data_IF_151016697423
#
_entry.id   IF_151016697423
#
_cell.length_a   1.000
_cell.length_b   1.000
_cell.length_c   1.000
_cell.angle_alpha   90.00
_cell.angle_beta   90.00
_cell.angle_gamma   90.00
#
_symmetry.space_group_name_H-M   'P 1'
#
loop_
_entity.id
_entity.type
_entity.pdbx_description
1 polymer ?
#
# COMPACT_ATOMS: atom_id res chain seq x y z
N UNK A 1 -15.20 12.28 21.73
CA UNK A 1 -15.19 10.94 21.37
C UNK A 1 -15.73 10.49 20.01
N UNK A 2 -17.61 11.26 20.01
CA UNK A 2 -17.47 11.82 18.41
C UNK A 2 -17.15 12.20 17.30
N UNK A 3 -16.23 12.82 17.71
CA UNK A 3 -15.34 13.81 16.13
C UNK A 3 -14.27 12.70 15.19
N UNK A 4 -13.54 12.01 16.36
CA UNK A 4 -12.82 11.02 16.05
C UNK A 4 -13.18 9.95 14.94
N UNK A 5 -14.74 10.03 15.66
CA UNK A 5 -15.66 8.82 14.49
C UNK A 5 -16.24 8.81 13.28
N UNK A 6 -16.28 10.20 13.81
CA UNK A 6 -17.41 11.29 12.52
C UNK A 6 -16.71 11.00 11.04
N UNK A 7 -15.23 11.53 11.04
CA UNK A 7 -14.32 12.40 10.42
C UNK A 7 -13.04 11.00 10.36
N UNK A 8 -13.29 9.99 11.35
CA UNK A 8 -11.76 9.10 10.98
C UNK A 8 -10.38 9.87 11.08
N UNK A 9 -9.95 8.89 9.93
CA UNK A 9 -8.61 9.97 9.83
C UNK A 9 -8.59 10.57 8.93
N UNK A 10 -10.01 11.42 8.52
CA UNK A 10 -9.91 12.66 7.25
C UNK A 10 -10.03 13.48 8.28
N UNK A 11 -9.42 14.76 7.29
CA UNK A 11 -9.56 16.24 7.62
C UNK A 11 -10.96 16.85 7.79
N UNK A 12 -11.51 16.71 6.16
CA UNK A 12 -12.61 17.11 5.90
C UNK A 12 -12.84 16.33 4.35
N UNK A 13 -14.36 15.96 4.68
CA UNK A 13 -14.38 15.12 3.55
C UNK A 13 -15.33 15.88 1.87
N UNK A 14 -15.82 16.89 2.44
CA UNK A 14 -16.07 17.89 1.26
C UNK A 14 -15.08 19.39 0.53
N UNK A 15 -13.66 18.52 1.44
CA UNK A 15 -12.68 19.65 0.38
C UNK A 15 -12.37 19.02 -0.77
N UNK A 16 -12.02 19.63 -2.13
CA UNK A 16 -11.30 19.15 -2.98
C UNK A 16 -10.75 18.11 -3.50
N UNK A 17 -9.48 18.35 -2.54
CA UNK A 17 -8.22 17.55 -2.11
C UNK A 17 -8.40 16.47 -0.93
N UNK A 18 -9.23 15.87 -0.71
CA UNK A 18 -9.20 15.11 0.58
C UNK A 18 -7.61 14.27 1.24
N UNK A 19 -7.56 15.33 1.91
CA UNK A 19 -6.33 14.91 3.36
C UNK A 19 -6.56 13.84 4.29
N UNK A 20 -5.71 13.07 4.52
CA UNK A 20 -6.08 12.09 5.73
C UNK A 20 -4.49 12.24 6.60
N UNK A 21 -4.51 12.07 8.24
CA UNK A 21 -3.97 12.09 9.41
C UNK A 21 -2.70 10.98 9.05
N UNK A 22 -1.47 11.12 8.79
CA UNK A 22 -0.49 10.65 8.69
C UNK A 22 0.07 9.21 9.61
N UNK A 23 -0.15 9.93 10.92
CA UNK A 23 -0.29 8.99 12.16
C UNK A 23 -0.81 8.18 12.38
N UNK A 24 -2.07 8.22 11.83
CA UNK A 24 -3.30 7.02 12.00
C UNK A 24 -2.81 5.86 10.94
N UNK A 25 -2.36 6.21 9.72
CA UNK A 25 -2.22 6.04 8.53
C UNK A 25 -0.79 4.86 9.02
N UNK A 26 0.35 5.42 9.43
CA UNK A 26 1.26 4.55 10.50
C UNK A 26 0.91 3.72 11.12
N UNK A 27 -0.09 3.93 12.18
CA UNK A 27 -0.64 3.28 13.33
C UNK A 27 -1.03 1.51 12.42
N UNK A 28 -2.25 2.26 11.20
CA UNK A 28 -2.90 1.17 10.65
C UNK A 28 -1.60 0.02 9.60
N UNK A 29 -0.40 0.48 9.26
CA UNK A 29 0.43 -0.26 8.67
C UNK A 29 1.51 -1.15 9.89
N UNK A 30 1.49 -0.11 10.65
CA UNK A 30 1.58 -1.11 11.91
C UNK A 30 0.83 -2.51 12.04
N UNK A 31 -0.57 -2.24 12.88
CA UNK A 31 -1.45 -3.36 12.90
C UNK A 31 -1.42 -4.08 11.80
N UNK A 32 -1.16 -3.78 10.21
CA UNK A 32 -0.91 -4.95 9.28
C UNK A 32 -0.07 -5.47 8.79
N UNK A 33 1.01 -4.93 10.06
CA UNK A 33 1.91 -5.43 9.45
C UNK A 33 2.59 -7.15 10.15
N UNK A 34 1.71 -7.32 11.11
CA UNK A 34 1.78 -8.58 11.41
C UNK A 34 1.08 -9.84 10.42
N UNK A 35 0.39 -9.56 9.11
CA UNK A 35 0.31 -10.22 8.42
C UNK A 35 1.67 -10.60 7.21
N UNK A 36 2.15 -10.18 6.78
CA UNK A 36 3.40 -10.40 5.85
C UNK A 36 4.15 -10.99 7.37
N UNK A 37 4.30 -10.66 8.23
CA UNK A 37 5.04 -11.25 9.23
C UNK A 37 4.54 -12.69 9.35
N UNK A 38 3.41 -13.25 10.18
CA UNK A 38 2.53 -14.28 10.45
C UNK A 38 3.10 -15.08 8.59
N UNK A 39 2.52 -14.77 7.22
CA UNK A 39 2.76 -15.28 6.04
C UNK A 39 4.32 -15.79 6.02
N UNK A 40 5.25 -14.83 6.00
CA UNK A 40 6.93 -14.87 5.97
C UNK A 40 6.69 -16.26 7.15
N UNK A 41 6.64 -16.04 8.43
CA UNK A 41 7.08 -17.07 8.82
C UNK A 41 6.21 -18.85 8.50
N UNK A 42 5.01 -18.81 8.52
CA UNK A 42 4.71 -20.03 7.72
C UNK A 42 5.40 -20.31 6.20
N UNK A 43 5.67 -19.44 5.84
CA UNK A 43 6.77 -20.00 4.41
C UNK A 43 7.96 -20.29 4.51
N UNK A 44 8.48 -19.66 5.72
CA UNK A 44 10.13 -19.77 6.65
C UNK A 44 9.92 -21.63 7.21
N UNK A 45 8.64 -22.23 7.61
CA UNK A 45 8.64 -23.26 7.61
C UNK A 45 8.59 -23.98 7.02
N UNK A 46 7.86 -23.66 5.85
CA UNK A 46 7.95 -24.94 4.45
C UNK A 46 9.11 -25.00 3.90
N UNK A 47 9.80 -24.05 4.26
CA UNK A 47 11.20 -24.33 3.70
C UNK A 47 11.95 -24.61 3.72
N UNK A 48 12.36 -24.36 5.50
CA UNK A 48 13.13 -24.98 6.21
C UNK A 48 12.74 -26.09 7.45
N UNK A 49 11.34 -26.60 7.29
CA UNK A 49 11.60 -27.59 7.96
C UNK A 49 11.62 -28.90 7.08
N UNK A 50 11.41 -30.46 7.64
CA UNK A 50 11.33 -31.20 6.99
C UNK A 50 9.94 -31.76 6.34
N UNK A 51 10.13 -32.06 4.87
CA UNK A 51 9.19 -32.28 4.34
C UNK A 51 8.45 -33.77 4.66
N UNK A 52 9.09 -34.67 4.77
CA UNK A 52 8.81 -35.74 5.25
C UNK A 52 8.72 -35.79 6.94
N UNK A 53 7.67 -36.60 7.32
CA UNK A 53 7.32 -37.02 8.94
C UNK A 53 7.85 -38.73 8.78
N UNK A 54 8.38 -39.13 9.06
CA UNK A 54 8.90 -40.66 9.45
C UNK A 54 8.02 -41.05 10.47
N UNK A 55 7.13 -42.51 10.51
CA UNK A 55 6.49 -43.21 11.21
C UNK A 55 7.48 -43.94 12.16
N UNK A 56 8.10 -43.37 13.48
CA UNK A 56 8.99 -44.51 14.03
C UNK A 56 8.40 -46.04 14.52
N UNK A 57 6.97 -45.95 14.85
CA UNK A 57 6.64 -47.25 14.64
C UNK A 57 6.78 -48.46 13.24
N UNK A 58 6.74 -47.72 12.86
CA UNK A 58 6.92 -48.67 11.00
C UNK A 58 8.28 -49.13 10.89
N UNK A 59 9.17 -48.27 11.88
CA UNK A 59 11.14 -49.03 11.75
C UNK A 59 11.19 -50.42 11.77
N UNK A 60 12.35 -50.75 10.43
CA UNK A 60 12.43 -51.76 10.75
C UNK A 60 13.82 -51.77 10.22
N UNK A 61 14.35 -52.58 11.13
CA UNK A 61 15.85 -52.55 10.73
C UNK A 61 15.96 -53.79 9.66
N UNK A 62 16.99 -52.72 8.41
CA UNK A 62 17.46 -53.59 7.63
C UNK A 62 18.69 -54.29 7.48
N UNK A 63 19.24 -54.67 8.74
CA UNK A 63 20.41 -55.39 8.71
C UNK A 63 21.75 -55.10 8.08
N UNK A 64 21.38 -54.13 7.23
CA UNK A 64 22.82 -53.01 6.44
C UNK A 64 23.49 -52.35 7.46
N UNK A 65 24.85 -51.57 6.86
CA UNK A 65 24.99 -50.31 7.69
C UNK A 65 25.33 -49.25 6.78
N UNK A 66 25.82 -48.05 6.85
CA UNK A 66 25.71 -47.37 5.71
C UNK A 66 27.77 -46.88 5.80
N UNK A 67 28.03 -46.14 5.40
CA UNK A 67 29.47 -45.98 5.05
C UNK A 67 30.65 -45.48 6.18
N UNK A 68 29.70 -45.09 7.41
CA UNK A 68 29.63 -43.87 8.61
C UNK A 68 29.44 -45.16 9.91
N UNK A 69 29.09 -46.55 9.38
CA UNK A 69 28.55 -47.78 10.34
C UNK A 69 27.36 -47.14 11.03
N UNK A 70 26.64 -46.67 10.60
CA UNK A 70 25.23 -46.44 11.25
C UNK A 70 23.98 -47.31 10.28
N UNK A 71 23.23 -48.07 10.96
CA UNK A 71 22.27 -48.86 10.73
C UNK A 71 21.38 -48.17 10.35
N UNK A 72 21.06 -48.39 9.05
CA UNK A 72 19.75 -48.22 8.03
C UNK A 72 18.70 -48.55 8.90
N UNK A 73 17.25 -48.05 8.93
CA UNK A 73 15.88 -48.56 9.16
C UNK A 73 15.02 -47.99 7.82
N UNK A 74 14.47 -49.18 7.54
CA UNK A 74 13.06 -49.05 6.36
C UNK A 74 12.23 -48.59 7.78
N UNK A 75 11.59 -47.29 6.46
CA UNK A 75 10.50 -46.80 7.75
C UNK A 75 9.23 -46.31 6.73
N UNK A 76 8.05 -45.95 6.61
CA UNK A 76 7.37 -45.59 5.98
C UNK A 76 7.06 -43.85 6.53
N UNK A 77 7.75 -43.35 5.50
CA UNK A 77 7.37 -41.60 5.12
C UNK A 77 6.31 -41.35 5.02
N UNK A 78 5.69 -40.19 5.62
CA UNK A 78 4.31 -39.60 4.97
C UNK A 78 4.98 -38.35 4.23
N UNK A 79 4.68 -37.50 3.10
CA UNK A 79 4.83 -36.16 2.73
C UNK A 79 3.65 -35.32 3.98
N UNK A 80 4.44 -34.13 4.06
CA UNK A 80 3.68 -33.22 5.06
C UNK A 80 2.95 -32.45 3.87
N UNK A 81 1.78 -32.05 4.19
CA UNK A 81 1.25 -30.95 3.33
C UNK A 81 0.30 -30.17 4.19
N UNK A 82 0.85 -28.89 3.39
CA UNK A 82 0.44 -27.40 4.31
C UNK A 82 -1.14 -26.87 3.69
N UNK A 83 -1.94 -26.91 4.56
CA UNK A 83 -3.57 -26.35 4.60
C UNK A 83 -2.81 -24.91 4.81
N UNK A 84 -3.29 -24.13 3.78
CA UNK A 84 -3.02 -22.56 3.85
C UNK A 84 -4.92 -21.84 4.06
N UNK A 85 -5.96 -22.61 4.51
CA UNK A 85 -6.90 -22.11 4.55
C UNK A 85 -7.15 -20.65 5.51
N UNK A 86 -6.35 -20.83 6.99
CA UNK A 86 -5.72 -19.72 7.56
C UNK A 86 -5.46 -18.42 6.83
N UNK A 87 -4.07 -18.92 6.16
CA UNK A 87 -3.72 -17.84 5.71
C UNK A 87 -4.36 -16.92 4.21
N UNK A 88 -4.81 -17.71 3.77
CA UNK A 88 -6.25 -17.30 2.76
C UNK A 88 -7.52 -16.29 3.45
N UNK A 89 -7.20 -16.60 4.29
CA UNK A 89 -8.35 -16.25 5.19
C UNK A 89 -7.87 -14.57 5.51
N UNK A 90 -6.95 -14.44 6.26
CA UNK A 90 -6.33 -13.59 6.65
C UNK A 90 -5.95 -12.38 4.91
N UNK A 91 -5.45 -13.17 4.13
CA UNK A 91 -4.96 -12.24 3.16
C UNK A 91 -6.62 -11.96 2.55
N UNK A 92 -7.59 -12.48 2.51
CA UNK A 92 -8.63 -11.46 1.61
C UNK A 92 -8.97 -10.62 3.48
N UNK A 93 -9.09 -10.64 4.04
CA UNK A 93 -8.92 -10.06 5.59
C UNK A 93 -8.18 -8.30 4.91
N UNK A 94 -6.57 -9.00 4.72
CA UNK A 94 -5.77 -7.71 4.29
C UNK A 94 -6.07 -6.93 2.97
N UNK A 95 -6.96 -7.84 1.96
CA UNK A 95 -7.38 -7.36 0.85
C UNK A 95 -8.55 -6.32 0.92
N UNK A 96 -9.58 -6.97 1.82
CA UNK A 96 -10.71 -6.31 2.24
C UNK A 96 -10.23 -4.98 2.33
N UNK A 97 -9.22 -5.00 3.64
CA UNK A 97 -8.87 -3.94 4.50
C UNK A 97 -8.12 -2.80 3.22
N UNK A 98 -7.08 -3.16 2.20
CA UNK A 98 -6.98 -2.37 1.82
C UNK A 98 -8.10 -1.63 0.57
N UNK A 99 -8.61 -2.05 0.35
CA UNK A 99 -9.36 -1.76 -0.91
C UNK A 99 -10.43 -0.80 -0.09
N UNK A 100 -11.03 -1.30 1.00
CA UNK A 100 -12.01 -0.35 1.59
C UNK A 100 -11.05 0.65 2.07
N UNK A 101 -9.97 1.11 2.39
CA UNK A 101 -9.09 1.97 2.79
C UNK A 101 -9.20 3.32 1.51
N UNK A 102 -9.50 2.60 0.30
CA UNK A 102 -9.51 3.41 -1.06
C UNK A 102 -10.42 4.72 -1.17
N UNK A 103 -11.55 3.97 -0.87
CA UNK A 103 -12.91 4.76 -0.72
C UNK A 103 -12.87 5.88 1.22
N UNK A 104 -13.83 6.79 0.82
CA UNK A 104 -14.21 7.83 1.71
C UNK A 104 -15.21 7.09 2.42
N UNK A 105 -16.39 6.52 1.62
CA UNK A 105 -17.57 5.77 2.01
C UNK A 105 -17.03 4.63 3.21
N UNK A 106 -16.49 3.64 2.21
CA UNK A 106 -15.86 2.44 2.68
C UNK A 106 -15.04 2.46 3.63
N UNK A 107 -13.98 3.35 4.41
CA UNK A 107 -13.07 3.79 4.99
C UNK A 107 -13.71 3.47 6.16
N UNK A 108 -15.17 4.01 6.45
CA UNK A 108 -15.55 3.32 7.57
C UNK A 108 -15.85 2.09 8.17
N UNK A 109 -15.91 0.98 7.27
CA UNK A 109 -16.17 -0.35 7.62
C UNK A 109 -14.61 -1.20 7.88
N UNK A 110 -13.74 -0.34 7.20
CA UNK A 110 -12.48 -0.90 7.95
C UNK A 110 -12.00 -1.01 9.23
N UNK A 111 -11.99 -1.88 10.41
CA UNK A 111 -11.88 -2.28 11.82
C UNK A 111 -10.49 -1.84 11.77
N UNK A 112 -9.45 -2.04 10.94
CA UNK A 112 -8.13 -1.17 11.40
C UNK A 112 -8.27 -0.07 11.33
N UNK A 113 -8.83 0.74 9.98
CA UNK A 113 -9.39 1.89 10.42
C UNK A 113 -9.81 2.83 11.38
N UNK A 114 -10.79 1.91 11.88
CA UNK A 114 -11.40 2.90 13.40
C UNK A 114 -10.56 2.36 14.22
N UNK A 115 -9.43 1.19 14.46
CA UNK A 115 -8.89 0.79 15.59
C UNK A 115 -7.56 2.11 15.93
N UNK A 116 -6.61 2.62 14.13
CA UNK A 116 -6.09 3.32 14.53
C UNK A 116 -6.51 4.22 14.40
N UNK A 117 -7.43 5.09 14.05
CA UNK A 117 -8.04 6.51 14.36
C UNK A 117 -8.46 6.59 15.72
N UNK A 118 -8.74 5.75 16.65
CA UNK A 118 -8.74 5.76 17.95
C UNK A 118 -7.44 5.66 18.86
N UNK A 119 -6.66 5.01 18.57
CA UNK A 119 -5.64 4.80 18.76
C UNK A 119 -4.61 6.39 18.35
N UNK A 120 -4.86 6.70 18.09
CA UNK A 120 -4.07 8.14 17.16
C UNK A 120 -4.88 9.70 18.22
N UNK A 121 -6.24 8.92 18.85
CA UNK A 121 -7.33 10.09 19.37
C UNK A 121 -5.95 11.47 20.09
N UNK A 122 -5.27 10.99 20.71
CA UNK A 122 -4.26 12.12 21.46
C UNK A 122 -3.27 12.48 21.17
N UNK A 123 -2.98 12.05 19.31
CA UNK A 123 -1.57 12.29 18.57
C UNK A 123 -2.10 13.90 18.02
N UNK A 124 -1.01 14.67 17.73
CA UNK A 124 -0.80 15.65 16.77
C UNK A 124 -1.36 15.22 15.53
N UNK A 125 -2.45 15.61 14.99
CA UNK A 125 -2.71 14.82 13.67
C UNK A 125 -1.31 15.74 12.71
N UNK A 126 -0.92 15.00 11.77
CA UNK A 126 -0.46 15.38 10.30
C UNK A 126 -1.19 15.56 9.43
N UNK A 127 -1.78 16.73 8.63
CA UNK A 127 -2.25 16.07 7.24
C UNK A 127 -1.54 16.18 5.98
N UNK A 128 -1.37 14.93 5.28
CA UNK A 128 -0.86 14.75 4.40
C UNK A 128 -2.37 14.20 3.01
N UNK A 129 -1.99 14.47 1.47
CA UNK A 129 -3.01 14.20 0.51
C UNK A 129 -3.10 12.53 0.51
N UNK A 130 -3.97 12.50 0.18
CA UNK A 130 -4.51 10.67 -0.35
C UNK A 130 -3.98 10.00 -1.18
N UNK A 131 -3.97 11.20 -2.54
CA UNK A 131 -3.76 10.73 -3.60
C UNK A 131 -2.16 9.18 -3.48
N UNK A 132 -1.41 9.68 -3.35
CA UNK A 132 -0.01 9.03 -3.74
C UNK A 132 -0.45 7.83 -2.37
N UNK A 133 -1.16 7.63 -1.29
CA UNK A 133 -1.49 6.64 -0.37
C UNK A 133 -2.02 5.74 -1.15
N UNK A 134 -3.28 6.35 -1.86
CA UNK A 134 -4.16 4.99 -2.83
C UNK A 134 -3.36 4.14 -3.69
N UNK A 135 -2.47 4.98 -4.33
CA UNK A 135 -1.15 3.92 -5.36
C UNK A 135 -0.51 3.37 -4.41
N UNK A 136 -0.06 3.37 -2.98
CA UNK A 136 0.71 2.69 -2.23
C UNK A 136 -0.42 1.11 -1.82
N UNK A 137 -1.82 1.67 -1.36
CA UNK A 137 -3.06 0.85 -1.34
C UNK A 137 -3.07 0.38 -2.64
N UNK A 138 -2.93 0.26 -3.61
CA UNK A 138 -3.06 -0.32 -5.03
C UNK A 138 -2.02 -1.31 -5.13
N UNK A 139 -0.88 -1.21 -4.94
CA UNK A 139 0.23 -2.11 -4.90
C UNK A 139 0.11 -3.02 -4.11
N UNK A 140 -0.24 -3.04 -2.93
CA UNK A 140 -0.87 -3.63 -1.53
C UNK A 140 -1.51 -4.90 -2.17
N UNK A 141 -2.80 -3.94 -2.66
CA UNK A 141 -3.86 -5.02 -3.12
C UNK A 141 -3.51 -6.20 -4.26
N UNK A 142 -2.55 -5.44 -5.27
CA UNK A 142 -2.11 -6.39 -6.18
C UNK A 142 -1.15 -7.22 -6.07
N UNK A 143 -0.29 -7.55 -4.84
CA UNK A 143 0.72 -8.28 -4.50
C UNK A 143 -0.31 -9.26 -3.59
N UNK A 144 -1.37 -8.33 -2.55
CA UNK A 144 -2.12 -9.40 -2.00
C UNK A 144 -3.06 -10.86 -2.68
N UNK A 145 -3.17 -9.91 -4.14
CA UNK A 145 -4.53 -10.86 -5.18
C UNK A 145 -3.67 -11.88 -5.47
N UNK A 146 -1.72 -11.30 -5.65
CA UNK A 146 -0.81 -12.93 -6.38
C UNK A 146 -0.60 -13.57 -5.43
N UNK A 147 -0.36 -13.25 -3.89
CA UNK A 147 -0.28 -14.25 -2.94
C UNK A 147 -1.56 -15.23 -3.16
N UNK A 148 -2.83 -14.56 -3.15
CA UNK A 148 -4.11 -15.55 -2.76
C UNK A 148 -4.25 -16.44 -4.06
N UNK A 149 -3.61 -16.53 -5.16
CA UNK A 149 -3.21 -16.98 -6.37
C UNK A 149 -2.44 -18.01 -6.20
N UNK A 150 -1.68 -17.95 -5.63
CA UNK A 150 -0.31 -18.52 -4.84
C UNK A 150 -0.51 -19.66 -4.49
N UNK A 151 -1.34 -18.89 -3.20
CA UNK A 151 -1.82 -20.64 -1.95
C UNK A 151 -3.00 -20.97 -2.83
N UNK A 152 -4.09 -20.65 -3.28
CA UNK A 152 -5.28 -21.87 -4.29
C UNK A 152 -4.53 -21.96 -5.15
N UNK A 153 -3.77 -22.29 -6.08
CA UNK A 153 -3.48 -22.33 -7.42
C UNK A 153 -4.93 -23.25 -8.42
N UNK A 154 -5.22 -24.39 -7.75
CA UNK A 154 -6.14 -25.10 -8.26
C UNK A 154 -7.43 -24.59 -8.22
N UNK A 155 -7.71 -23.81 -7.56
CA UNK A 155 -9.29 -23.22 -7.41
C UNK A 155 -9.36 -21.78 -7.99
N UNK A 156 -8.10 -21.21 -8.06
CA UNK A 156 -7.95 -20.54 -9.24
C UNK A 156 -7.89 -20.87 -10.95
N UNK A 157 -6.95 -21.96 -11.41
CA UNK A 157 -7.27 -22.73 -12.32
C UNK A 157 -8.15 -23.01 -12.74
N UNK A 158 -9.40 -23.81 -11.90
CA UNK A 158 -10.74 -24.02 -12.67
C UNK A 158 -11.72 -22.98 -12.59
N UNK A 159 -11.55 -21.50 -12.11
CA UNK A 159 -12.02 -20.49 -12.18
C UNK A 159 -11.37 -20.20 -13.50
N UNK A 160 -10.56 -19.90 -13.75
CA UNK A 160 -9.94 -19.45 -15.38
C UNK A 160 -10.51 -20.43 -16.49
N UNK A 161 -10.52 -22.23 -16.11
CA UNK A 161 -10.83 -22.88 -17.46
C UNK A 161 -12.51 -23.27 -17.38
N UNK A 162 -13.15 -22.67 -16.35
CA UNK A 162 -14.54 -22.44 -16.48
C UNK A 162 -14.86 -21.27 -17.37
N UNK A 163 -14.03 -20.33 -17.23
CA UNK A 163 -14.26 -19.24 -18.07
C UNK A 163 -14.09 -19.26 -18.90
N UNK A 164 -13.20 -19.82 -19.81
CA UNK A 164 -12.48 -19.79 -20.82
C UNK A 164 -13.00 -20.87 -21.82
N UNK A 165 -13.53 -22.34 -20.87
CA UNK A 165 -14.53 -23.52 -21.67
C UNK A 165 -13.20 -24.11 -21.87
N UNK A 166 -11.83 -24.21 -21.82
CA UNK A 166 -10.78 -25.18 -22.07
C UNK A 166 -9.53 -25.43 -21.31
N UNK A 167 -9.12 -26.15 -21.56
CA UNK A 167 -8.02 -26.70 -20.09
C UNK A 167 -6.94 -25.40 -20.34
N UNK A 168 -6.81 -24.34 -19.83
CA UNK A 168 -5.86 -23.59 -20.20
C UNK A 168 -4.51 -23.77 -19.22
N UNK A 169 -5.19 -23.78 -17.64
CA UNK A 169 -4.12 -23.56 -16.78
C UNK A 169 -3.98 -25.47 -15.94
N UNK A 170 -2.88 -25.78 -15.36
CA UNK A 170 -2.83 -27.21 -14.63
C UNK A 170 -3.45 -26.91 -13.30
N UNK A 171 -4.58 -28.04 -12.84
CA UNK A 171 -5.34 -27.99 -11.91
C UNK A 171 -4.51 -29.13 -10.72
N UNK A 172 -3.29 -30.11 -11.18
CA UNK A 172 -2.75 -31.01 -10.67
C UNK A 172 -1.21 -30.19 -10.28
N UNK A 173 -0.72 -28.82 -10.50
CA UNK A 173 0.54 -28.46 -10.07
C UNK A 173 0.37 -26.98 -10.03
N UNK A 174 0.90 -26.63 -9.08
CA UNK A 174 1.15 -24.89 -8.88
C UNK A 174 1.91 -24.58 -10.03
N UNK A 175 1.53 -23.73 -10.93
CA UNK A 175 1.59 -23.26 -11.87
C UNK A 175 2.41 -21.41 -11.90
N UNK A 176 2.69 -21.03 -10.50
CA UNK A 176 3.65 -20.67 -10.06
C UNK A 176 5.07 -20.84 -9.51
N UNK A 177 6.45 -20.39 -9.98
CA UNK A 177 7.42 -20.61 -9.07
C UNK A 177 7.19 -20.90 -7.73
N UNK A 178 8.10 -21.91 -7.25
CA UNK A 178 7.89 -22.17 -5.91
C UNK A 178 8.57 -20.99 -4.54
N UNK A 179 9.64 -19.88 -5.16
CA UNK A 179 10.01 -19.04 -4.73
C UNK A 179 8.75 -17.62 -4.54
N UNK A 180 8.03 -18.15 -5.41
CA UNK A 180 6.99 -16.48 -5.55
C UNK A 180 6.36 -16.08 -4.65
N UNK A 181 5.83 -16.81 -3.76
CA UNK A 181 5.00 -16.39 -2.16
C UNK A 181 6.05 -16.25 -1.26
N UNK A 182 7.13 -16.72 -0.85
CA UNK A 182 7.94 -16.07 -0.57
C UNK A 182 9.06 -15.23 -0.47
N UNK A 183 9.36 -14.49 -1.83
CA UNK A 183 9.99 -13.37 -2.68
C UNK A 183 8.44 -11.88 -2.14
N UNK A 184 7.37 -12.38 -1.95
CA UNK A 184 6.07 -11.30 -1.96
C UNK A 184 6.38 -11.10 -0.59
N UNK A 185 5.94 -12.27 0.06
CA UNK A 185 5.84 -12.09 1.57
C UNK A 185 6.97 -11.14 1.92
N UNK A 186 8.39 -11.75 2.20
CA UNK A 186 9.77 -10.72 2.46
C UNK A 186 9.44 -9.04 1.63
N UNK A 187 9.05 -8.95 0.71
CA UNK A 187 8.71 -8.00 0.15
C UNK A 187 7.64 -6.98 0.52
N UNK A 188 6.88 -7.67 0.67
CA UNK A 188 5.42 -7.22 1.31
C UNK A 188 6.15 -6.27 3.42
N UNK A 189 6.76 -7.63 3.87
CA UNK A 189 7.21 -7.62 4.88
C UNK A 189 7.92 -5.61 5.07
N UNK A 190 9.13 -5.78 3.96
CA UNK A 190 9.94 -4.91 3.96
C UNK A 190 9.35 -3.58 3.83
N UNK A 191 8.61 -3.27 3.08
CA UNK A 191 7.64 -2.55 2.43
C UNK A 191 6.87 -1.72 3.50
N UNK A 192 6.22 -2.72 4.32
CA UNK A 192 5.23 -2.54 5.49
C UNK A 192 5.97 -1.92 6.67
N UNK A 193 7.44 -2.47 6.62
CA UNK A 193 7.83 -2.13 7.81
C UNK A 193 9.13 -0.60 7.65
N UNK A 194 9.21 -0.42 6.31
CA UNK A 194 10.12 0.87 6.06
C UNK A 194 8.83 1.71 6.31
N UNK A 195 7.62 1.76 6.43
CA UNK A 195 6.68 3.31 6.36
C UNK A 195 6.44 2.84 7.90
N UNK A 196 6.36 1.79 8.65
CA UNK A 196 5.89 2.01 10.21
C UNK A 196 7.24 2.26 10.95
N UNK A 197 8.45 1.81 10.56
CA UNK A 197 9.43 1.94 11.63
C UNK A 197 10.16 3.15 11.20
N UNK A 198 10.36 3.39 10.00
CA UNK A 198 11.09 4.66 9.57
C UNK A 198 10.14 5.89 9.12
N UNK A 199 8.69 5.49 8.84
CA UNK A 199 8.07 6.54 7.86
C UNK A 199 8.49 6.64 6.64
N UNK A 200 9.00 5.50 6.05
CA UNK A 200 9.49 6.03 4.14
C UNK A 200 8.40 4.98 3.93
N UNK A 201 7.14 5.27 2.90
CA UNK A 201 6.06 4.69 2.27
C UNK A 201 6.63 4.82 0.66
N UNK A 202 7.56 3.45 0.09
CA UNK A 202 8.20 3.28 -1.07
C UNK A 202 7.34 3.38 -1.86
N UNK A 203 5.73 3.19 -1.76
CA UNK A 203 4.55 3.25 -3.00
C UNK A 203 4.27 4.60 -3.35
N UNK A 204 4.35 5.66 -1.85
CA UNK A 204 4.10 6.99 -2.32
C UNK A 204 5.38 7.67 -3.14
N UNK A 205 6.57 7.23 -2.66
CA UNK A 205 7.92 7.77 -3.11
C UNK A 205 7.90 7.44 -4.94
N UNK A 206 7.45 6.02 -5.37
CA UNK A 206 7.23 5.46 -6.85
C UNK A 206 6.20 6.46 -7.00
N UNK A 207 4.78 6.52 -6.77
CA UNK A 207 4.03 8.03 -7.41
C UNK A 207 4.57 9.25 -7.78
N UNK A 208 5.18 9.37 -6.50
CA UNK A 208 6.00 10.82 -6.64
C UNK A 208 7.28 10.88 -8.01
N UNK A 209 7.31 9.74 -8.16
CA UNK A 209 8.23 9.98 -9.25
C UNK A 209 7.86 9.65 -10.64
N UNK A 210 6.77 8.90 -10.53
CA UNK A 210 6.03 9.08 -12.03
C UNK A 210 5.12 10.16 -11.90
N UNK A 211 5.07 11.14 -11.17
CA UNK A 211 4.31 12.24 -11.20
C UNK A 211 5.28 13.15 -11.85
N UNK A 212 6.94 13.01 -11.16
CA UNK A 212 7.80 13.69 -11.81
C UNK A 212 8.46 13.16 -13.17
N UNK A 213 8.62 12.22 -13.49
CA UNK A 213 8.14 12.03 -15.23
C UNK A 213 7.44 12.07 -16.07
N UNK A 214 5.88 12.78 -15.64
CA UNK A 214 4.91 13.28 -16.43
C UNK A 214 3.95 12.15 -16.65
N UNK A 215 4.05 11.09 -16.42
CA UNK A 215 3.43 9.86 -16.59
C UNK A 215 2.04 10.32 -16.06
N UNK A 216 1.86 10.29 -14.54
CA UNK A 216 0.60 11.41 -13.88
C UNK A 216 0.42 12.53 -13.66
N UNK A 217 -0.88 12.64 -14.36
CA UNK A 217 -0.60 14.56 -14.41
C UNK A 217 -1.55 14.94 -13.02
N UNK A 218 -1.97 14.10 -11.97
CA UNK A 218 -2.70 14.20 -10.83
C UNK A 218 -2.35 15.35 -10.40
N UNK A 219 -3.06 16.66 -10.26
CA UNK A 219 -2.45 17.85 -9.33
C UNK A 219 -2.27 17.71 -7.71
N UNK A 220 -1.18 16.99 -7.03
CA UNK A 220 -1.11 16.35 -5.51
C UNK A 220 -0.56 17.36 -5.26
N UNK A 221 -0.91 18.59 -4.52
CA UNK A 221 0.17 19.77 -4.02
C UNK A 221 1.09 19.51 -3.61
N UNK A 222 1.28 18.32 -2.42
CA UNK A 222 2.40 17.81 -1.74
C UNK A 222 3.87 17.54 -2.69
N UNK A 223 3.15 16.43 -3.75
CA UNK A 223 4.17 16.17 -5.01
C UNK A 223 4.64 16.81 -5.40
N UNK A 224 4.21 17.74 -6.14
CA UNK A 224 4.38 18.83 -6.79
C UNK A 224 5.41 19.93 -6.39
N UNK A 225 4.84 19.81 -5.24
CA UNK A 225 6.20 20.93 -4.75
C UNK A 225 7.36 20.08 -4.51
N UNK A 226 8.08 20.52 -5.71
CA UNK A 226 9.41 20.37 -5.87
C UNK A 226 10.16 21.43 -6.78
N UNK A 227 8.92 22.48 -7.21
CA UNK A 227 8.95 23.95 -7.58
C UNK A 227 7.86 24.73 -7.44
N UNK A 228 7.85 24.76 -6.03
CA UNK A 228 6.88 25.85 -5.36
C UNK A 228 6.93 27.22 -5.57
N UNK A 229 8.30 27.82 -6.32
CA UNK A 229 8.23 29.47 -6.64
C UNK A 229 7.45 29.92 -7.51
N UNK A 230 6.67 28.88 -8.50
CA UNK A 230 5.19 29.55 -9.04
C UNK A 230 4.24 28.77 -9.59
N UNK A 231 3.30 29.09 -8.93
CA UNK A 231 1.93 27.94 -8.88
C UNK A 231 2.09 28.32 -10.68
N UNK A 232 1.31 27.25 -11.16
CA UNK A 232 0.89 27.43 -12.86
C UNK A 232 -0.36 29.08 -12.94
N UNK A 233 -1.33 28.90 -12.11
CA UNK A 233 -1.71 30.78 -12.14
C UNK A 233 -0.76 31.38 -12.31
N UNK A 234 0.18 32.30 -11.39
CA UNK A 234 0.89 32.81 -11.14
C UNK A 234 2.03 33.20 -12.22
N UNK A 235 2.27 32.22 -13.23
CA UNK A 235 2.81 32.10 -14.02
C UNK A 235 1.73 32.39 -15.08
N UNK A 236 0.62 32.54 -15.61
CA UNK A 236 -0.21 32.83 -16.15
C UNK A 236 -0.73 34.08 -15.96
N UNK A 237 -0.80 34.62 -14.58
CA UNK A 237 -0.71 35.88 -14.84
C UNK A 237 0.42 36.56 -15.00
N UNK A 238 1.57 36.69 -14.44
CA UNK A 238 2.61 37.20 -15.42
C UNK A 238 3.09 37.29 -16.40
N UNK A 239 3.01 35.71 -17.39
CA UNK A 239 2.73 35.83 -18.83
C UNK A 239 1.55 37.14 -19.39
N UNK A 240 0.43 36.88 -18.62
CA UNK A 240 -0.71 37.71 -19.41
C UNK A 240 -0.47 39.44 -18.98
N UNK A 241 0.38 39.49 -17.81
CA UNK A 241 0.74 40.98 -17.76
C UNK A 241 1.76 41.61 -18.00
N UNK A 242 3.26 40.09 -18.59
CA UNK A 242 3.72 40.64 -19.90
C UNK A 242 3.58 41.07 -21.14
N UNK A 243 2.59 40.51 -21.58
CA UNK A 243 2.37 40.52 -22.84
C UNK A 243 1.45 41.89 -22.97
N UNK A 244 0.48 42.14 -21.71
CA UNK A 244 0.25 43.53 -21.88
C UNK A 244 1.12 44.68 -21.96
N UNK A 245 2.46 44.35 -20.81
CA UNK A 245 3.42 45.44 -20.98
C UNK A 245 4.24 45.83 -22.03
N UNK A 246 4.27 44.67 -23.19
CA UNK A 246 4.70 44.77 -24.50
C UNK A 246 3.88 45.35 -25.25
N UNK A 247 2.62 45.36 -24.93
CA UNK A 247 1.28 46.25 -26.18
C UNK A 247 1.82 47.50 -25.46
N UNK A 248 2.44 48.18 -24.29
CA UNK A 248 1.92 49.45 -23.69
C UNK A 248 3.42 50.26 -24.05
N UNK A 249 4.77 49.04 -24.68
CA UNK A 249 6.03 49.49 -25.27
C UNK A 249 5.30 50.16 -26.47
N UNK A 250 4.66 49.92 -27.71
CA UNK A 250 4.75 50.59 -28.69
C UNK A 250 3.83 51.71 -29.06
N UNK A 251 4.46 52.65 -29.89
CA UNK A 251 4.51 54.28 -29.49
C UNK A 251 3.68 54.82 -29.29
N UNK A 252 2.23 54.42 -29.94
CA UNK A 252 1.05 55.67 -30.32
C UNK A 252 -0.39 54.64 -29.87
N UNK A 253 -0.48 54.85 -28.31
CA UNK A 253 -1.75 54.81 -27.78
C UNK A 253 -2.12 55.60 -26.65
N UNK A 254 -3.09 56.42 -26.48
CA UNK A 254 -3.28 57.01 -25.06
C UNK A 254 -3.21 56.78 -24.04
N UNK A 255 -3.01 57.09 -23.07
CA UNK A 255 -3.51 56.38 -21.73
C UNK A 255 -4.67 56.21 -21.23
N UNK A 256 -5.62 55.33 -20.79
CA UNK A 256 -6.53 54.82 -19.76
C UNK A 256 -5.78 55.12 -18.55
N UNK A 257 -6.57 56.02 -17.79
CA UNK A 257 -6.45 55.97 -16.08
C UNK A 257 -6.85 54.65 -15.46
N UNK A 258 -6.25 54.30 -14.97
CA UNK A 258 -6.55 53.26 -13.80
C UNK A 258 -6.38 53.75 -11.97
N UNK A 259 -6.86 53.99 -11.33
CA UNK A 259 -7.50 54.36 -10.10
C UNK A 259 -6.21 52.81 -8.90
N UNK A 260 -5.66 53.55 -8.55
CA UNK A 260 -5.05 52.94 -7.16
C UNK A 260 -5.94 52.46 -6.04
N UNK A 261 -6.51 51.23 -6.04
CA UNK A 261 -7.47 50.72 -5.04
C UNK A 261 -6.30 50.52 -3.81
N UNK A 262 -5.35 51.14 -2.93
CA UNK A 262 -4.65 50.86 -1.64
C UNK A 262 -5.82 49.99 -0.37
N UNK A 263 -5.53 48.57 -0.14
CA UNK A 263 -6.00 48.18 1.06
C UNK A 263 -4.98 47.92 2.19
N UNK A 264 -4.78 47.97 3.13
CA UNK A 264 -4.21 47.79 4.13
C UNK A 264 -3.83 46.62 4.82
N UNK A 265 -2.77 46.29 5.50
CA UNK A 265 -2.27 45.09 6.50
C UNK A 265 -2.66 45.97 7.51
N UNK A 266 -3.59 45.26 8.44
CA UNK A 266 -4.19 45.36 9.50
C UNK A 266 -3.65 44.36 10.77
N UNK A 267 -2.48 44.48 11.06
CA UNK A 267 -1.95 43.57 12.42
C UNK A 267 -3.00 44.15 13.53
N UNK A 268 -3.96 43.00 13.87
CA UNK A 268 -4.69 43.54 15.08
C UNK A 268 -3.65 42.62 16.24
N UNK A 269 -3.35 43.51 17.07
CA UNK A 269 -2.73 43.45 18.23
C UNK A 269 -3.06 43.99 19.35
N UNK A 270 -3.75 43.21 20.18
CA UNK A 270 -4.66 44.09 21.59
C UNK A 270 -4.06 43.43 22.98
N UNK A 271 -3.39 44.35 23.58
CA UNK A 271 -3.34 44.42 24.85
C UNK A 271 -4.52 44.38 25.52
N UNK A 272 -3.70 43.12 26.64
CA UNK A 272 -3.74 43.66 28.41
C UNK A 272 -3.23 42.32 29.19
#
# INVERSE_FOLDING_TARGET
MLISLKNLWFRDTKEPSVHINEVVVRIRAGIMLIIPLYMGLTLYDVLYTTTWVVDGNTAVDTYDTNWDEHVIYAVEATKRTYEYSTQTLILFYALFEMLAGMFVSTARFSPTILISSLLAKNTTPVWVPITPKRFAWSIGAILMSVCLVFFNPDTFANWVNIVWGSELLPTTENFLPSGTGTFLAWTCLIFMWLETVIGFCVGCKIHALLVWLGFIKEECHACNNINSTVNAQTLKAILKAKEGLDDMSSPNKKMPVYQTATNSISLNKNSD
#
